data_IF_319996811071
#
_entry.id   IF_319996811071
#
_cell.length_a   1.000
_cell.length_b   1.000
_cell.length_c   1.000
_cell.angle_alpha   90.00
_cell.angle_beta   90.00
_cell.angle_gamma   90.00
#
_symmetry.space_group_name_H-M   'P 1'
#
loop_
_entity.id
_entity.type
_entity.pdbx_description
1 polymer ?
#
# COMPACT_ATOMS: atom_id res chain seq x y z
N UNK A 1 8.12 -11.00 -16.18
CA UNK A 1 6.68 -10.67 -15.52
C UNK A 1 7.08 -10.24 -13.84
N UNK A 2 7.36 -10.83 -12.88
CA UNK A 2 7.67 -10.74 -11.47
C UNK A 2 8.23 -9.66 -11.66
N UNK A 3 9.13 -9.03 -12.41
CA UNK A 3 10.37 -7.91 -11.84
C UNK A 3 9.60 -6.58 -12.11
N UNK A 4 8.78 -6.76 -13.36
CA UNK A 4 7.86 -5.77 -13.07
C UNK A 4 6.90 -4.94 -12.36
N UNK A 5 5.79 -6.11 -11.61
CA UNK A 5 4.83 -6.02 -10.67
C UNK A 5 6.28 -5.50 -9.30
N UNK A 6 6.97 -6.16 -9.16
CA UNK A 6 8.05 -5.36 -8.18
C UNK A 6 8.44 -4.28 -7.85
N UNK A 7 9.14 -3.69 -9.71
CA UNK A 7 9.22 -2.36 -9.75
C UNK A 7 7.72 -1.34 -9.54
N UNK A 8 7.01 -1.69 -9.93
CA UNK A 8 5.60 -0.93 -9.49
C UNK A 8 5.07 -0.92 -8.33
N UNK A 9 5.38 -1.60 -7.49
CA UNK A 9 5.05 -1.73 -5.72
C UNK A 9 6.16 -0.51 -5.62
N UNK A 10 7.70 -0.72 -5.83
CA UNK A 10 8.38 0.18 -5.36
C UNK A 10 8.42 1.30 -5.45
N UNK A 11 8.07 1.49 -6.89
CA UNK A 11 7.31 2.75 -7.78
C UNK A 11 6.31 3.66 -6.66
N UNK A 12 5.50 2.68 -6.46
CA UNK A 12 3.94 3.71 -6.01
C UNK A 12 4.33 3.43 -4.14
N UNK A 13 4.76 2.48 -3.66
CA UNK A 13 5.36 2.98 -2.05
C UNK A 13 6.34 4.19 -2.11
N UNK A 14 7.34 4.52 -3.05
CA UNK A 14 7.91 6.08 -2.58
C UNK A 14 6.97 6.73 -2.69
N UNK A 15 5.94 7.13 -4.20
CA UNK A 15 4.95 8.04 -4.13
C UNK A 15 4.31 7.75 -3.04
N UNK A 16 3.56 7.01 -2.44
CA UNK A 16 2.80 7.14 -1.01
C UNK A 16 3.84 7.76 -0.18
N UNK A 17 4.94 7.63 0.36
CA UNK A 17 5.71 7.92 1.11
C UNK A 17 5.98 9.83 0.59
N UNK A 18 5.85 10.31 -0.27
CA UNK A 18 5.80 11.28 -0.54
C UNK A 18 4.37 12.21 -0.79
N UNK A 19 3.31 11.61 -0.70
CA UNK A 19 2.05 11.90 -0.39
C UNK A 19 1.67 12.09 0.56
N UNK A 20 0.53 13.41 1.00
CA UNK A 20 -0.13 13.69 2.21
C UNK A 20 -1.14 12.65 2.11
N UNK A 21 -1.71 12.36 3.50
CA UNK A 21 -2.60 11.42 3.99
C UNK A 21 -3.99 11.14 3.07
N UNK A 22 -4.64 12.13 2.57
CA UNK A 22 -5.69 11.63 1.13
C UNK A 22 -4.98 11.19 0.03
N UNK A 23 -3.51 11.74 -0.01
CA UNK A 23 -3.21 11.01 -1.07
C UNK A 23 -2.56 9.68 -0.88
N UNK A 24 -2.16 9.04 0.07
CA UNK A 24 -1.90 7.52 0.36
C UNK A 24 -3.00 6.85 0.72
N UNK A 25 -4.37 7.38 1.29
CA UNK A 25 -5.43 6.74 0.85
C UNK A 25 -5.64 6.35 -0.30
N UNK A 26 -5.46 7.35 -1.04
CA UNK A 26 -6.46 6.84 -2.71
C UNK A 26 -5.01 5.83 -3.34
N UNK A 27 -3.81 5.98 -2.98
CA UNK A 27 -2.78 4.73 -3.57
C UNK A 27 -2.73 4.03 -2.63
N UNK A 28 -3.56 3.44 -1.44
CA UNK A 28 -3.34 2.45 -1.19
C UNK A 28 -3.93 1.17 -1.74
N UNK A 29 -5.22 1.58 -2.11
CA UNK A 29 -6.37 0.95 -3.14
C UNK A 29 -5.54 -0.16 -4.15
N UNK A 30 -4.56 0.82 -4.90
CA UNK A 30 -3.65 0.58 -5.71
C UNK A 30 -2.62 -0.69 -5.18
N UNK A 31 -2.05 -0.28 -4.42
CA UNK A 31 -0.86 -0.66 -3.42
C UNK A 31 -0.75 -2.41 -3.46
N UNK A 32 -2.64 -2.42 -2.49
CA UNK A 32 -2.97 -3.59 -1.82
C UNK A 32 -3.49 -4.39 -3.18
N UNK A 33 -3.47 -4.10 -4.57
CA UNK A 33 -3.75 -4.45 -5.41
C UNK A 33 -2.91 -5.21 -5.76
N UNK A 34 -1.28 -4.17 -6.09
CA UNK A 34 -0.21 -4.83 -6.70
C UNK A 34 0.40 -5.92 -5.44
N UNK A 35 0.13 -5.87 -4.48
CA UNK A 35 0.80 -7.03 -2.94
C UNK A 35 0.05 -7.65 -3.25
N UNK A 36 -1.61 -8.12 -3.54
CA UNK A 36 -2.23 -9.39 -3.54
C UNK A 36 -1.55 -10.12 -5.18
N UNK A 37 -1.87 -9.17 -6.03
CA UNK A 37 -1.24 -10.06 -7.32
C UNK A 37 0.42 -10.13 -7.39
N UNK A 38 1.30 -9.80 -6.31
CA UNK A 38 2.51 -10.24 -5.88
C UNK A 38 2.76 -11.81 -5.17
N UNK A 39 1.57 -11.74 -4.46
CA UNK A 39 1.26 -13.15 -3.72
C UNK A 39 0.95 -14.12 -4.48
N UNK A 40 0.25 -13.61 -5.37
CA UNK A 40 -0.85 -14.89 -6.11
C UNK A 40 0.05 -15.09 -7.44
N UNK A 41 1.09 -14.33 -7.93
CA UNK A 41 2.53 -14.86 -8.75
C UNK A 41 3.59 -15.58 -7.69
N UNK A 42 3.39 -15.76 -6.39
CA UNK A 42 4.28 -16.83 -5.60
C UNK A 42 5.25 -15.84 -5.02
N UNK A 43 5.25 -14.32 -5.48
CA UNK A 43 6.78 -13.93 -5.67
C UNK A 43 6.67 -12.91 -4.38
N UNK A 44 8.50 -12.77 -3.43
CA UNK A 44 8.20 -12.95 -2.23
C UNK A 44 8.62 -11.61 -2.26
N UNK A 45 7.31 -11.01 -1.55
CA UNK A 45 7.29 -9.46 -1.05
C UNK A 45 8.65 -9.07 -0.13
N UNK A 46 9.23 -8.02 -0.34
CA UNK A 46 10.37 -7.41 0.59
C UNK A 46 9.41 -6.95 1.64
N UNK A 47 10.24 -7.13 2.58
CA UNK A 47 9.70 -6.40 4.02
C UNK A 47 9.69 -5.19 3.74
N UNK A 48 10.27 -4.25 3.43
CA UNK A 48 10.30 -2.84 2.82
C UNK A 48 8.70 -2.36 2.70
N UNK A 49 8.02 -3.29 1.60
CA UNK A 49 6.81 -3.08 1.06
C UNK A 49 5.90 -3.46 2.34
N UNK A 50 5.96 -4.83 3.00
CA UNK A 50 5.11 -5.26 3.83
C UNK A 50 4.97 -4.09 4.87
N UNK A 51 5.99 -3.98 5.40
CA UNK A 51 5.76 -2.47 6.52
C UNK A 51 5.19 -1.82 6.16
N UNK A 52 4.89 -0.71 4.77
CA UNK A 52 4.42 0.14 3.97
C UNK A 52 2.82 0.04 4.11
N UNK A 53 2.19 -1.50 3.75
CA UNK A 53 1.18 -1.81 3.53
C UNK A 53 0.29 -2.35 4.94
N UNK A 54 0.84 -2.90 6.19
CA UNK A 54 0.55 -2.73 7.48
C UNK A 54 0.29 -1.35 7.67
N UNK A 55 1.10 -0.14 7.72
CA UNK A 55 1.77 1.03 7.90
C UNK A 55 0.47 1.80 7.60
N UNK A 56 -0.01 1.83 6.33
CA UNK A 56 -1.15 2.18 5.69
C UNK A 56 -2.47 1.56 5.86
N UNK A 57 -2.69 0.34 6.30
CA UNK A 57 -3.62 -0.27 7.25
C UNK A 57 -4.11 0.40 9.00
N UNK A 58 -3.13 0.83 9.39
CA UNK A 58 -3.41 1.35 10.29
C UNK A 58 -3.65 2.55 9.99
N UNK A 59 -3.34 3.68 9.22
CA UNK A 59 -3.73 4.78 9.19
C UNK A 59 -5.12 4.89 8.82
N UNK A 60 -5.32 3.88 7.76
CA UNK A 60 -6.84 4.09 7.45
C UNK A 60 -7.92 3.60 8.57
N UNK A 61 -7.67 2.72 8.78
CA UNK A 61 -8.22 2.20 10.12
C UNK A 61 -8.54 3.03 11.30
N UNK A 62 -7.53 4.50 11.67
CA UNK A 62 -7.66 5.53 12.33
C UNK A 62 -8.79 6.21 11.49
N UNK A 63 -8.26 6.81 10.47
CA UNK A 63 -9.12 7.83 9.79
C UNK A 63 -10.56 7.52 9.35
N UNK A 64 -10.70 5.85 9.47
CA UNK A 64 -12.31 5.07 9.65
C UNK A 64 -13.14 5.80 10.64
N UNK A 65 -12.47 5.77 11.71
CA UNK A 65 -12.52 5.99 13.18
C UNK A 65 -13.55 7.50 13.33
N UNK A 66 -12.25 7.98 13.08
CA UNK A 66 -12.15 9.45 13.02
C UNK A 66 -13.89 10.01 12.46
N UNK A 67 -13.65 9.66 11.41
CA UNK A 67 -15.51 9.97 10.10
C UNK A 67 -16.41 9.50 10.93
N UNK A 68 -16.36 8.35 12.34
CA UNK A 68 -17.75 8.30 12.42
C UNK A 68 -18.50 9.51 13.16
N UNK A 69 -19.73 10.02 12.76
CA UNK A 69 -20.45 10.80 13.49
C UNK A 69 -20.98 10.49 15.10
N UNK A 70 -20.87 10.92 16.05
CA UNK A 70 -22.36 10.39 17.14
C UNK A 70 -22.96 11.17 17.24
#
# INVERSE_FOLDING_TARGET
>A
MSSELLNRAEKLAERIRQESAEGRLKLRSEYARLMSDLRIEGVLVPRRLHQLDVDLSEEEAENQFDNMPV
#
